data_IF_916311080581
#
_entry.id   IF_916311080581
#
_cell.length_a   1.000
_cell.length_b   1.000
_cell.length_c   1.000
_cell.angle_alpha   90.00
_cell.angle_beta   90.00
_cell.angle_gamma   90.00
#
_symmetry.space_group_name_H-M   'P 1'
#
loop_
_entity.id
_entity.type
_entity.pdbx_description
1 polymer ?
#
# COMPACT_ATOMS: atom_id res chain seq x y z
N UNK A 1 -1.56 -4.69 -10.98
CA UNK A 1 -0.91 -3.23 -11.22
C UNK A 1 -0.03 -2.64 -12.27
N UNK A 2 -0.24 -2.30 -13.67
CA UNK A 2 0.95 -2.35 -14.64
C UNK A 2 1.64 -1.38 -13.64
N UNK A 3 3.79 -1.91 -13.86
CA UNK A 3 3.99 -1.29 -13.66
C UNK A 3 4.49 -0.58 -14.86
N UNK A 4 4.02 0.87 -14.48
CA UNK A 4 3.91 1.93 -15.18
C UNK A 4 5.71 2.66 -14.59
N UNK A 5 6.75 2.32 -15.85
CA UNK A 5 7.72 3.10 -14.83
C UNK A 5 7.51 5.04 -14.96
N UNK A 6 8.36 5.47 -14.17
CA UNK A 6 8.64 6.94 -13.87
C UNK A 6 7.98 7.46 -15.50
N UNK A 7 8.64 7.20 -16.13
CA UNK A 7 9.13 7.70 -17.25
C UNK A 7 7.70 8.02 -18.58
N UNK A 8 7.06 6.98 -18.68
CA UNK A 8 5.65 6.66 -19.33
C UNK A 8 4.68 7.00 -18.78
N UNK A 9 4.74 7.20 -16.89
CA UNK A 9 3.74 7.63 -16.04
C UNK A 9 4.06 9.43 -16.60
N UNK A 10 5.19 9.88 -16.83
CA UNK A 10 5.57 11.60 -16.71
C UNK A 10 4.96 11.77 -18.14
N UNK A 11 5.19 10.76 -19.22
CA UNK A 11 4.85 11.52 -20.58
C UNK A 11 3.92 11.58 -20.78
N UNK A 12 2.82 10.36 -20.43
CA UNK A 12 1.12 10.50 -20.15
C UNK A 12 1.03 11.86 -19.31
N UNK A 13 1.17 12.45 -18.32
CA UNK A 13 0.99 13.34 -17.67
C UNK A 13 1.14 14.73 -18.62
N UNK A 14 2.38 14.73 -19.33
CA UNK A 14 2.64 15.33 -20.44
C UNK A 14 1.69 15.51 -21.23
N UNK A 15 1.33 14.50 -22.27
CA UNK A 15 0.57 14.81 -23.11
C UNK A 15 -0.52 15.09 -22.51
N UNK A 16 -1.53 14.70 -21.76
CA UNK A 16 -2.84 15.21 -20.81
C UNK A 16 -2.94 16.59 -20.62
N UNK A 17 -1.65 17.44 -20.43
CA UNK A 17 -1.19 18.58 -20.43
C UNK A 17 -0.72 19.29 -21.41
N UNK A 18 -1.05 19.03 -22.80
CA UNK A 18 -0.29 19.06 -24.17
C UNK A 18 1.16 20.33 -23.63
N UNK A 19 1.78 19.25 -22.78
CA UNK A 19 3.10 20.07 -22.97
C UNK A 19 4.32 19.31 -23.54
N UNK A 20 5.16 19.43 -23.96
CA UNK A 20 5.84 18.95 -24.76
C UNK A 20 6.93 17.98 -23.46
N UNK A 21 6.97 16.87 -22.99
CA UNK A 21 8.06 16.07 -22.30
C UNK A 21 9.51 16.27 -22.45
N UNK A 22 10.20 16.69 -21.14
CA UNK A 22 11.41 16.95 -21.21
C UNK A 22 11.89 15.85 -20.08
N UNK A 23 12.86 15.27 -20.11
CA UNK A 23 13.85 14.44 -19.68
C UNK A 23 13.94 14.79 -18.29
N UNK A 24 13.95 16.15 -17.49
CA UNK A 24 14.45 16.34 -16.05
C UNK A 24 12.92 16.08 -15.25
N UNK A 25 11.85 16.95 -15.98
CA UNK A 25 10.48 16.09 -15.64
C UNK A 25 10.91 15.10 -14.73
N UNK A 26 10.89 13.86 -15.18
CA UNK A 26 10.94 12.37 -14.57
C UNK A 26 11.83 12.53 -13.36
N UNK A 27 13.31 13.01 -13.11
CA UNK A 27 13.49 13.55 -12.46
C UNK A 27 13.07 14.20 -10.98
N UNK A 28 12.78 15.08 -11.64
CA UNK A 28 12.03 16.61 -10.88
C UNK A 28 10.69 15.44 -9.71
N UNK A 29 9.91 14.70 -10.52
CA UNK A 29 8.93 14.06 -10.45
C UNK A 29 9.46 12.63 -9.36
N UNK A 30 10.52 12.47 -9.56
CA UNK A 30 10.99 11.14 -8.98
C UNK A 30 11.45 11.64 -7.31
N UNK A 31 12.42 12.62 -7.48
CA UNK A 31 12.58 13.28 -6.29
C UNK A 31 11.44 13.72 -5.18
N UNK A 32 10.63 14.17 -5.77
CA UNK A 32 9.51 14.91 -5.22
C UNK A 32 8.56 13.99 -4.39
N UNK A 33 8.52 12.80 -5.45
CA UNK A 33 7.46 11.64 -5.16
C UNK A 33 8.60 10.80 -3.84
N UNK A 34 9.90 10.63 -3.84
CA UNK A 34 10.41 10.35 -3.14
C UNK A 34 10.24 10.76 -1.67
N UNK A 35 10.25 12.23 -1.63
CA UNK A 35 10.24 13.00 -0.14
C UNK A 35 8.51 12.81 -0.14
N UNK A 36 8.00 12.57 -0.90
CA UNK A 36 6.34 12.52 -0.46
C UNK A 36 5.97 10.89 0.21
N UNK A 37 6.88 10.25 -0.14
CA UNK A 37 6.35 8.76 0.51
C UNK A 37 7.36 8.88 1.61
N UNK A 38 8.01 9.65 1.88
CA UNK A 38 9.00 9.75 3.44
C UNK A 38 8.17 10.53 4.33
N UNK A 39 7.54 11.31 3.74
CA UNK A 39 6.64 12.12 4.70
C UNK A 39 5.24 11.47 5.48
N UNK A 40 5.13 10.40 4.24
CA UNK A 40 3.84 9.78 4.54
C UNK A 40 4.32 8.55 5.48
N UNK A 41 5.59 8.20 5.23
CA UNK A 41 5.98 7.35 5.68
C UNK A 41 6.31 7.69 7.65
N UNK A 42 6.55 8.66 7.72
CA UNK A 42 6.98 9.12 8.95
C UNK A 42 5.94 9.81 9.43
N UNK A 43 4.65 10.36 8.77
CA UNK A 43 3.42 10.43 9.90
C UNK A 43 2.60 8.95 10.15
N UNK A 44 2.67 8.21 9.13
CA UNK A 44 2.67 6.43 9.44
C UNK A 44 3.35 6.00 10.66
N UNK A 45 4.59 6.44 11.01
CA UNK A 45 5.26 5.73 12.45
C UNK A 45 5.23 6.97 13.47
N UNK A 46 4.46 8.38 13.19
CA UNK A 46 4.08 8.65 14.33
C UNK A 46 3.09 8.42 15.23
N UNK A 47 2.02 7.83 14.15
CA UNK A 47 0.33 7.23 14.54
C UNK A 47 0.46 5.55 15.20
N UNK A 48 1.93 5.12 14.25
CA UNK A 48 1.97 3.77 15.30
C UNK A 48 2.41 4.04 16.52
N UNK A 49 3.41 4.80 16.74
CA UNK A 49 4.13 4.63 17.79
C UNK A 49 2.59 5.65 18.75
N UNK A 50 2.22 6.64 18.78
CA UNK A 50 0.86 7.16 19.40
C UNK A 50 0.35 5.98 19.63
N UNK A 51 -0.16 4.89 19.15
CA UNK A 51 -1.49 4.10 19.38
C UNK A 51 -0.23 2.83 19.86
N UNK A 52 0.76 2.55 20.10
CA UNK A 52 1.42 1.87 20.57
C UNK A 52 1.35 0.38 19.92
N UNK A 53 1.62 0.66 18.72
CA UNK A 53 1.38 0.08 17.35
C UNK A 53 2.75 -0.23 16.67
N UNK A 54 4.20 -0.06 17.50
CA UNK A 54 5.66 0.09 16.60
C UNK A 54 6.44 -0.85 16.55
N UNK A 55 6.29 -1.78 17.24
CA UNK A 55 6.89 -2.84 17.57
C UNK A 55 7.36 -3.86 16.54
N UNK A 56 8.42 -4.39 15.88
CA UNK A 56 8.75 -5.18 14.87
C UNK A 56 7.43 -6.44 15.31
N UNK A 57 6.74 -6.69 13.80
CA UNK A 57 5.70 -7.57 13.69
C UNK A 57 4.04 -7.66 14.89
N UNK A 58 4.16 -6.22 15.26
CA UNK A 58 2.75 -5.90 16.37
C UNK A 58 1.75 -6.62 15.32
N UNK A 59 1.75 -6.49 14.08
CA UNK A 59 0.41 -6.99 13.38
C UNK A 59 0.35 -8.34 13.61
N UNK A 60 1.33 -9.04 13.12
CA UNK A 60 1.13 -10.54 13.27
C UNK A 60 1.17 -11.16 15.25
N UNK A 61 1.29 -10.20 15.94
CA UNK A 61 0.93 -10.97 17.21
C UNK A 61 0.05 -9.91 18.01
N UNK A 62 -0.94 -9.13 17.04
CA UNK A 62 -2.20 -8.36 17.43
C UNK A 62 -3.58 -8.35 16.98
N UNK A 63 -3.31 -9.05 15.24
CA UNK A 63 -4.34 -8.49 14.63
C UNK A 63 -5.28 -10.53 14.57
N UNK A 64 -6.14 -10.56 14.83
CA UNK A 64 -6.71 -11.85 14.55
C UNK A 64 -6.35 -12.72 12.97
N UNK A 65 -5.72 -13.50 12.92
CA UNK A 65 -5.51 -14.13 11.30
C UNK A 65 -6.94 -14.50 10.49
N UNK A 66 -6.97 -14.50 9.37
CA UNK A 66 -8.23 -15.06 8.64
C UNK A 66 -8.82 -15.99 8.77
N UNK A 67 -9.59 -16.21 9.71
CA UNK A 67 -10.11 -17.63 9.99
C UNK A 67 -11.89 -17.18 10.22
N UNK A 68 -11.84 -19.09 9.98
CA UNK A 68 -13.44 -19.11 10.16
C UNK A 68 -14.10 -19.46 11.36
N UNK A 69 -13.00 -19.01 12.71
CA UNK A 69 -13.37 -19.53 14.17
C UNK A 69 -14.85 -19.52 14.40
N UNK A 70 -15.65 -19.92 15.22
CA UNK A 70 -16.66 -19.50 15.68
C UNK A 70 -16.27 -19.90 16.73
N UNK A 71 -16.86 -18.63 17.84
CA UNK A 71 -16.39 -18.33 19.49
C UNK A 71 -17.97 -19.54 19.74
N UNK A 72 -17.52 -20.57 20.85
CA UNK A 72 -18.73 -21.22 21.70
C UNK A 72 -19.11 -20.49 22.82
N UNK A 73 -20.41 -20.59 22.37
CA UNK A 73 -21.52 -19.65 23.24
C UNK A 73 -21.89 -18.42 22.83
N UNK A 74 -21.21 -17.91 21.21
CA UNK A 74 -21.56 -16.83 21.03
C UNK A 74 -22.74 -17.03 19.51
N UNK A 75 -23.71 -16.04 19.65
CA UNK A 75 -24.73 -16.07 18.60
C UNK A 75 -24.08 -16.14 16.97
N UNK A 76 -24.01 -16.76 16.35
CA UNK A 76 -23.60 -17.19 14.79
C UNK A 76 -23.45 -15.82 14.23
N UNK A 77 -22.11 -15.39 13.32
CA UNK A 77 -22.52 -14.05 12.69
C UNK A 77 -23.17 -14.05 11.67
N UNK A 78 -23.53 -13.29 11.26
CA UNK A 78 -24.80 -13.28 9.87
C UNK A 78 -23.67 -13.31 8.33
N UNK A 79 -22.56 -12.98 8.59
CA UNK A 79 -21.96 -12.49 7.33
C UNK A 79 -20.19 -14.01 7.88
N UNK A 80 -20.11 -15.37 7.52
CA UNK A 80 -19.34 -16.10 7.97
C UNK A 80 -18.42 -15.94 7.56
N UNK A 81 -17.85 -15.33 6.34
CA UNK A 81 -16.96 -14.82 5.35
C UNK A 81 -16.86 -13.64 4.76
N UNK A 82 -15.44 -12.97 4.73
CA UNK A 82 -15.22 -11.76 4.19
C UNK A 82 -13.72 -12.07 3.53
N UNK A 83 -13.85 -12.08 2.23
CA UNK A 83 -13.22 -12.77 1.39
C UNK A 83 -12.62 -11.26 0.53
N UNK A 84 -11.15 -11.12 1.28
CA UNK A 84 -10.65 -9.91 0.58
C UNK A 84 -9.50 -10.35 -0.94
N UNK A 85 -9.92 -10.46 -1.95
CA UNK A 85 -8.89 -10.66 -3.31
C UNK A 85 -8.48 -9.42 -3.38
N UNK A 86 -6.75 -9.85 -3.64
CA UNK A 86 -5.86 -9.04 -3.94
C UNK A 86 -5.68 -9.20 -5.23
N UNK A 87 -6.62 -9.55 -6.21
CA UNK A 87 -5.88 -9.95 -7.55
C UNK A 87 -4.87 -10.58 -8.06
N UNK A 88 -4.37 -11.42 -6.94
CA UNK A 88 -3.11 -11.82 -7.04
C UNK A 88 -1.73 -11.14 -7.00
N UNK A 89 -1.78 -10.10 -6.86
CA UNK A 89 -0.93 -9.15 -6.81
C UNK A 89 0.16 -9.09 -5.80
N UNK A 90 -0.27 -9.84 -4.41
CA UNK A 90 0.84 -10.40 -3.61
C UNK A 90 1.53 -11.43 -4.16
N UNK A 91 1.53 -12.52 -4.74
CA UNK A 91 2.45 -13.52 -5.77
C UNK A 91 3.00 -12.71 -6.40
N UNK A 92 3.22 -11.45 -7.05
CA UNK A 92 3.66 -10.88 -7.72
C UNK A 92 5.37 -10.27 -6.93
N UNK A 93 4.83 -10.02 -5.95
CA UNK A 93 6.07 -9.71 -4.99
C UNK A 93 6.59 -10.59 -4.19
N UNK A 94 6.52 -12.08 -4.42
CA UNK A 94 7.38 -13.09 -3.85
C UNK A 94 8.54 -13.02 -5.00
N UNK A 95 10.05 -13.10 -4.64
CA UNK A 95 11.30 -12.80 -5.10
C UNK A 95 10.47 -14.31 -5.87
N UNK A 96 11.36 -14.27 -7.06
CA UNK A 96 12.08 -15.62 -7.77
C UNK A 96 13.06 -16.30 -7.59
#
# INVERSE_FOLDING_TARGET
CPRLGIQPFIRALCDLQGIRFKNNLSVQFSSAYDLYISLVEGVRRLVLNALGRSTPNYRMLNTCPACQYEVVDEPGQPIRMMAAFDGNNSLKRVQR
#
